data_IF_979944676622
#
_entry.id   IF_979944676622
#
_cell.length_a   1.000
_cell.length_b   1.000
_cell.length_c   1.000
_cell.angle_alpha   90.00
_cell.angle_beta   90.00
_cell.angle_gamma   90.00
#
_symmetry.space_group_name_H-M   'P 1'
#
loop_
_entity.id
_entity.type
_entity.pdbx_description
1 polymer ?
#
# COMPACT_ATOMS: atom_id res chain seq x y z
N UNK A 1 17.43 -21.28 -13.30
CA UNK A 1 16.51 -21.55 -12.22
C UNK A 1 15.12 -20.01 -13.03
N UNK A 2 14.17 -20.30 -13.15
CA UNK A 2 12.86 -19.88 -13.58
C UNK A 2 13.20 -18.51 -12.07
N UNK A 3 13.32 -17.53 -11.58
CA UNK A 3 12.97 -16.61 -10.60
C UNK A 3 10.90 -16.51 -10.26
N UNK A 4 10.68 -17.30 -9.90
CA UNK A 4 9.18 -17.59 -9.12
C UNK A 4 9.29 -16.22 -8.93
N UNK A 5 8.59 -15.33 -9.25
CA UNK A 5 8.26 -13.73 -8.30
C UNK A 5 6.92 -13.93 -7.80
N UNK A 6 7.66 -13.90 -6.24
CA UNK A 6 6.00 -14.03 -5.25
C UNK A 6 5.02 -13.30 -5.70
N UNK A 7 4.09 -13.47 -5.44
CA UNK A 7 2.54 -12.76 -6.05
C UNK A 7 2.40 -11.74 -5.30
N UNK A 8 2.64 -11.68 -3.86
CA UNK A 8 2.62 -10.42 -2.96
C UNK A 8 3.79 -9.81 -3.05
N UNK A 9 4.56 -9.65 -4.00
CA UNK A 9 5.78 -8.95 -4.42
C UNK A 9 5.21 -7.88 -5.38
N UNK A 10 4.74 -8.69 -6.12
CA UNK A 10 3.96 -7.70 -7.70
C UNK A 10 2.53 -7.01 -6.82
N UNK A 11 2.01 -7.72 -6.03
CA UNK A 11 0.65 -6.41 -5.49
C UNK A 11 1.26 -5.26 -4.56
N UNK A 12 2.53 -5.86 -3.95
CA UNK A 12 3.19 -4.58 -3.35
C UNK A 12 3.79 -3.57 -4.08
N UNK A 13 4.32 -3.98 -5.06
CA UNK A 13 5.08 -2.96 -6.40
C UNK A 13 4.04 -2.15 -6.67
N UNK A 14 2.79 -2.95 -6.97
CA UNK A 14 1.42 -1.96 -7.45
C UNK A 14 0.97 -1.04 -6.64
N UNK A 15 1.05 -1.57 -5.54
CA UNK A 15 0.55 -0.39 -4.36
C UNK A 15 1.23 0.46 -4.07
N UNK A 16 2.77 -0.32 -4.02
CA UNK A 16 4.11 1.02 -4.10
C UNK A 16 3.85 2.14 -5.30
N UNK A 17 3.70 1.85 -6.05
CA UNK A 17 3.07 3.00 -7.41
C UNK A 17 2.02 3.18 -7.04
N UNK A 18 1.26 3.33 -7.10
CA UNK A 18 0.04 4.15 -6.75
C UNK A 18 0.05 5.41 -5.83
N UNK A 19 0.69 4.49 -4.89
CA UNK A 19 1.49 5.37 -3.35
C UNK A 19 2.09 6.62 -3.96
N UNK A 20 2.99 6.19 -4.87
CA UNK A 20 3.69 7.05 -5.47
C UNK A 20 3.12 8.33 -5.94
N UNK A 21 2.24 7.37 -7.30
CA UNK A 21 1.43 8.88 -8.13
C UNK A 21 0.88 9.54 -7.16
N UNK A 22 -0.20 8.90 -5.91
CA UNK A 22 -1.27 9.13 -5.37
C UNK A 22 -0.40 10.83 -4.33
N UNK A 23 0.89 10.44 -3.96
CA UNK A 23 2.17 11.52 -3.59
C UNK A 23 1.95 12.96 -4.25
N UNK A 24 2.31 12.14 -6.01
CA UNK A 24 2.88 13.60 -6.88
C UNK A 24 1.96 14.19 -6.95
N UNK A 25 0.73 13.18 -7.28
CA UNK A 25 -0.49 14.47 -7.58
C UNK A 25 -1.28 15.23 -6.61
N UNK A 26 -1.14 14.59 -5.01
CA UNK A 26 -1.60 15.47 -4.45
C UNK A 26 -0.65 16.64 -4.10
N UNK A 27 1.10 16.99 -3.89
CA UNK A 27 1.43 17.57 -3.64
C UNK A 27 1.38 18.77 -5.26
N UNK A 28 1.04 18.12 -5.94
CA UNK A 28 1.14 19.18 -7.34
C UNK A 28 -0.76 19.96 -7.45
N UNK A 29 -1.49 19.66 -6.83
CA UNK A 29 -2.41 19.80 -6.36
C UNK A 29 -2.58 21.00 -5.51
N UNK A 30 -1.75 20.52 -4.38
CA UNK A 30 -1.63 22.02 -3.37
C UNK A 30 -0.47 22.22 -3.62
N UNK A 31 0.35 22.44 -4.35
CA UNK A 31 1.28 23.60 -4.64
C UNK A 31 0.84 24.37 -5.75
N UNK A 32 0.21 23.63 -6.85
CA UNK A 32 -0.24 24.96 -7.58
C UNK A 32 -1.91 24.94 -8.19
N UNK A 33 -2.47 24.52 -7.10
CA UNK A 33 -4.16 25.16 -7.04
C UNK A 33 -4.69 25.13 -6.08
N UNK A 34 -3.72 25.11 -4.69
CA UNK A 34 -4.10 25.07 -3.55
C UNK A 34 -5.43 24.16 -2.57
N UNK A 35 -5.78 23.01 -3.49
CA UNK A 35 -6.26 21.93 -2.80
C UNK A 35 -5.69 20.89 -3.03
N UNK A 36 -6.45 20.02 -2.51
CA UNK A 36 -6.54 18.56 -2.36
C UNK A 36 -7.72 17.92 -2.32
N UNK A 37 -7.62 16.35 -2.90
CA UNK A 37 -8.92 15.38 -3.14
C UNK A 37 -8.59 13.92 -1.29
N UNK A 38 -9.34 13.91 -1.19
CA UNK A 38 -9.47 13.48 -0.04
C UNK A 38 -8.60 11.91 -0.29
N UNK A 39 -8.87 11.23 -1.36
CA UNK A 39 -8.57 9.78 -1.96
C UNK A 39 -6.91 9.96 -2.24
N UNK A 40 -6.45 11.36 -2.58
CA UNK A 40 -4.65 11.03 -2.54
C UNK A 40 -4.71 11.39 -1.05
N UNK A 41 -4.77 11.92 -0.06
CA UNK A 41 -4.45 12.12 1.59
C UNK A 41 -4.10 10.94 1.69
N UNK A 42 -4.89 9.32 0.67
CA UNK A 42 -4.61 8.20 1.94
C UNK A 42 -3.28 7.49 1.38
N UNK A 43 -2.77 8.28 0.12
CA UNK A 43 -1.13 7.74 -0.06
C UNK A 43 -0.29 7.00 0.38
N UNK A 44 -0.31 7.93 2.08
CA UNK A 44 1.12 7.09 3.22
C UNK A 44 0.58 5.62 3.46
N UNK A 45 -0.64 5.05 2.84
CA UNK A 45 -0.95 3.76 3.10
C UNK A 45 -1.00 2.84 2.29
N UNK A 46 -0.75 2.95 0.93
CA UNK A 46 -0.79 2.70 -0.40
C UNK A 46 0.90 2.63 -0.32
N UNK A 47 1.57 3.36 0.29
CA UNK A 47 3.49 3.51 0.42
C UNK A 47 3.57 2.47 1.24
N UNK A 48 2.92 2.52 2.75
CA UNK A 48 3.54 1.80 3.53
C UNK A 48 2.89 0.19 3.05
N UNK A 49 1.71 0.07 2.94
CA UNK A 49 1.49 -1.27 2.78
C UNK A 49 1.77 -2.10 1.30
N UNK A 50 2.37 -0.89 0.72
CA UNK A 50 3.25 -1.84 -1.06
C UNK A 50 4.46 -1.91 0.08
N UNK A 51 4.94 -1.33 0.32
CA UNK A 51 6.70 -2.11 0.76
C UNK A 51 6.16 -2.94 2.02
N UNK A 52 5.08 -2.99 2.79
CA UNK A 52 4.99 -4.30 3.69
C UNK A 52 4.76 -5.65 2.78
N UNK A 53 3.86 -5.46 1.86
CA UNK A 53 4.22 -6.82 0.70
C UNK A 53 5.28 -7.24 -0.06
N UNK A 54 6.25 -6.05 -0.36
CA UNK A 54 7.06 -6.09 -1.06
C UNK A 54 8.58 -6.91 -0.17
N UNK A 55 8.49 -6.16 1.42
CA UNK A 55 9.15 -7.46 2.42
C UNK A 55 8.62 -8.25 2.71
N UNK A 56 7.47 -8.68 2.82
CA UNK A 56 6.97 -9.83 3.56
C UNK A 56 5.91 -10.21 2.44
N UNK A 57 5.84 -10.96 1.17
CA UNK A 57 5.03 -11.05 -0.08
C UNK A 57 4.41 -12.16 0.41
N UNK A 58 4.26 -12.77 1.63
CA UNK A 58 3.43 -14.03 1.70
C UNK A 58 3.73 -15.11 1.10
N UNK A 59 2.46 -16.20 0.92
CA UNK A 59 3.12 -17.72 -0.09
C UNK A 59 2.97 -17.53 -1.69
N UNK A 60 3.66 -18.24 -2.12
CA UNK A 60 4.02 -18.20 -3.46
C UNK A 60 2.47 -18.86 -3.96
N UNK A 61 1.18 -18.19 -4.26
CA UNK A 61 -0.03 -18.64 -5.25
C UNK A 61 0.03 -18.00 -6.51
N UNK A 62 -0.11 -19.49 -7.20
CA UNK A 62 -0.33 -18.91 -8.46
C UNK A 62 -1.21 -17.43 -9.14
N UNK A 63 -0.86 -17.34 -10.70
CA UNK A 63 -1.12 -15.97 -10.39
C UNK A 63 -2.14 -15.64 -10.54
N UNK A 64 -2.10 -14.01 -9.40
CA UNK A 64 -3.46 -13.76 -9.18
C UNK A 64 -4.34 -13.68 -10.68
N UNK A 65 -5.59 -14.45 -10.75
CA UNK A 65 -6.66 -13.92 -11.80
C UNK A 65 -7.75 -13.16 -11.20
N UNK A 66 -8.43 -13.93 -9.30
CA UNK A 66 -9.29 -13.55 -8.85
C UNK A 66 -9.29 -13.51 -7.77
N UNK A 67 -10.11 -12.13 -6.61
CA UNK A 67 -10.39 -12.24 -5.72
C UNK A 67 -9.90 -13.38 -4.54
N UNK A 68 -10.35 -14.48 -5.26
CA UNK A 68 -10.04 -15.50 -4.21
C UNK A 68 -8.58 -16.18 -3.95
N UNK A 69 -8.14 -15.34 -5.30
CA UNK A 69 -6.22 -15.38 -4.62
C UNK A 69 -6.17 -14.47 -4.03
N UNK A 70 -6.13 -13.55 -3.74
CA UNK A 70 -6.06 -12.57 -2.65
C UNK A 70 -6.29 -13.18 -1.19
N UNK A 71 -7.80 -13.77 -1.14
CA UNK A 71 -8.58 -14.03 0.04
C UNK A 71 -7.13 -15.21 0.29
N UNK A 72 -6.75 -16.17 -0.36
CA UNK A 72 -5.63 -17.29 0.03
C UNK A 72 -4.35 -16.72 0.21
N UNK A 73 -3.76 -15.75 -0.29
CA UNK A 73 -2.92 -15.03 0.24
C UNK A 73 -2.94 -14.44 1.83
N UNK A 74 -3.81 -13.84 2.20
CA UNK A 74 -4.25 -13.44 3.06
C UNK A 74 -4.51 -14.72 4.37
N UNK A 75 -5.09 -16.12 3.76
CA UNK A 75 -5.04 -17.13 4.85
C UNK A 75 -3.83 -17.63 4.94
N UNK A 76 -3.39 -17.99 4.07
CA UNK A 76 -2.39 -18.81 3.86
C UNK A 76 -1.18 -18.52 4.16
N UNK A 77 -0.88 -16.58 4.35
CA UNK A 77 0.06 -16.51 4.96
C UNK A 77 0.83 -16.90 6.66
N UNK A 78 1.74 -16.87 6.94
CA UNK A 78 2.49 -16.90 7.73
C UNK A 78 2.08 -15.94 9.03
N UNK A 79 1.99 -16.06 10.48
CA UNK A 79 1.54 -14.61 11.36
C UNK A 79 2.70 -13.82 11.32
N UNK A 80 3.86 -14.43 10.95
CA UNK A 80 4.88 -12.72 11.01
C UNK A 80 4.67 -11.89 9.81
N UNK A 81 4.17 -12.65 8.69
CA UNK A 81 4.12 -11.38 7.19
C UNK A 81 3.02 -10.90 7.56
N UNK A 82 1.54 -11.40 8.20
CA UNK A 82 0.04 -10.56 8.56
C UNK A 82 0.36 -9.60 9.52
N UNK A 83 1.74 -9.61 10.35
CA UNK A 83 1.90 -8.72 11.89
C UNK A 83 2.68 -7.91 11.31
N UNK A 84 3.85 -7.97 10.03
CA UNK A 84 4.20 -6.65 9.10
C UNK A 84 3.17 -6.34 8.45
N UNK A 85 2.28 -6.93 7.90
CA UNK A 85 1.36 -6.00 7.37
C UNK A 85 0.37 -5.03 8.11
N UNK A 86 0.12 -5.64 9.00
CA UNK A 86 -1.04 -4.78 9.90
C UNK A 86 -0.11 -3.69 10.91
N UNK A 87 1.61 -3.96 11.04
CA UNK A 87 2.23 -2.71 11.79
C UNK A 87 2.17 -1.65 10.25
N UNK A 88 2.43 -2.11 9.00
CA UNK A 88 2.90 -0.86 8.06
C UNK A 88 1.32 -0.35 7.55
N UNK A 89 0.34 -0.60 7.74
CA UNK A 89 -1.04 -0.63 7.59
C UNK A 89 -0.94 0.66 8.80
N UNK A 90 -1.24 0.30 9.68
CA UNK A 90 -1.10 1.47 11.11
C UNK A 90 -0.23 2.49 11.17
N UNK A 91 0.93 2.21 10.48
CA UNK A 91 1.99 3.30 10.10
C UNK A 91 1.28 4.36 8.97
N UNK A 92 0.50 4.08 7.75
CA UNK A 92 0.02 4.36 6.75
C UNK A 92 -1.34 5.40 7.36
N UNK A 93 -1.70 4.38 8.40
CA UNK A 93 -2.95 5.10 8.56
C UNK A 93 -2.66 6.75 9.61
N UNK A 94 -1.26 6.27 10.89
CA UNK A 94 -1.06 7.27 11.43
C UNK A 94 -0.39 8.44 9.93
N UNK A 95 0.36 8.22 9.50
CA UNK A 95 0.68 8.74 8.11
C UNK A 95 0.06 9.96 7.37
N UNK A 96 -1.54 9.71 7.11
CA UNK A 96 -2.54 9.89 6.62
C UNK A 96 -3.37 10.93 7.92
N UNK A 97 -3.33 10.68 8.97
CA UNK A 97 -3.67 11.22 9.85
C UNK A 97 -3.04 12.79 9.99
N UNK A 98 -1.81 12.55 10.27
CA UNK A 98 -0.90 13.77 10.42
C UNK A 98 -1.09 14.38 9.16
N UNK A 99 -0.87 14.44 7.93
CA UNK A 99 -1.11 15.15 6.83
C UNK A 99 -2.40 15.33 6.66
N UNK A 100 -3.81 14.81 7.11
CA UNK A 100 -4.65 15.59 7.17
C UNK A 100 -4.81 16.62 8.63
N UNK A 101 -4.64 16.46 9.66
CA UNK A 101 -3.88 17.98 10.50
C UNK A 101 -2.94 18.63 10.12
N UNK A 102 -1.88 18.00 9.33
CA UNK A 102 -0.74 19.11 9.29
C UNK A 102 -1.82 20.33 8.16
N UNK A 103 -2.42 19.78 7.24
CA UNK A 103 -2.81 20.33 6.34
C UNK A 103 -4.29 21.29 6.44
N UNK A 104 -5.09 20.77 7.96
CA UNK A 104 -6.17 21.21 7.99
C UNK A 104 -7.15 20.68 7.32
N UNK A 105 -7.22 20.09 6.83
CA UNK A 105 -8.33 19.27 5.82
C UNK A 105 -9.16 18.91 6.54
N UNK A 106 -10.33 19.38 7.01
CA UNK A 106 -11.75 19.02 7.31
C UNK A 106 -12.55 18.91 6.15
#
# INVERSE_FOLDING_TARGET
MKKTYKTGFKLGLGLFIIGVLFAALNHGLLEYVNWTLNIFVGYPLFLTLGLAFIIAPGPEIGKLKDGKDIKKLLTDSKSSDKIIWILFSLLGIAGMFVIIYYYGLQ
#
